data_IF_309024322895
#
_entry.id   IF_309024322895
#
_cell.length_a   1.000
_cell.length_b   1.000
_cell.length_c   1.000
_cell.angle_alpha   90.00
_cell.angle_beta   90.00
_cell.angle_gamma   90.00
#
_symmetry.space_group_name_H-M   'P 1'
#
loop_
_entity.id
_entity.type
_entity.pdbx_description
1 polymer ?
#
# COMPACT_ATOMS: atom_id res chain seq x y z
N UNK A 1 35.41 -8.11 39.14
CA UNK A 1 35.19 -6.78 38.93
C UNK A 1 35.85 -6.51 40.17
N UNK A 2 36.72 -5.56 40.39
CA UNK A 2 37.35 -5.08 41.73
C UNK A 2 37.75 -3.74 41.86
N UNK A 3 37.86 -2.74 41.42
CA UNK A 3 37.91 -1.45 41.28
C UNK A 3 37.38 -0.62 42.68
N UNK A 4 37.68 -0.19 42.99
CA UNK A 4 37.25 1.09 44.52
C UNK A 4 37.04 2.36 43.56
N UNK A 5 35.87 2.97 43.77
CA UNK A 5 35.85 4.32 42.98
C UNK A 5 35.18 5.37 44.26
N UNK A 6 35.92 6.62 43.86
CA UNK A 6 35.51 8.11 44.96
C UNK A 6 33.65 7.61 44.68
N UNK A 7 33.09 8.00 45.86
CA UNK A 7 31.99 8.17 45.79
C UNK A 7 31.07 9.52 44.35
N UNK A 8 31.90 10.49 44.83
CA UNK A 8 31.24 11.12 44.06
C UNK A 8 31.93 11.26 42.49
N UNK A 9 32.96 10.08 42.07
CA UNK A 9 33.06 9.85 40.76
C UNK A 9 32.59 8.94 40.14
N UNK A 10 31.73 7.90 41.02
CA UNK A 10 30.90 6.47 40.40
C UNK A 10 29.70 7.11 40.31
N UNK A 11 29.48 8.03 38.61
CA UNK A 11 28.11 8.68 38.46
C UNK A 11 27.30 7.88 36.89
N UNK A 12 25.85 7.90 36.74
CA UNK A 12 25.39 7.43 35.85
C UNK A 12 26.35 8.26 34.91
N UNK A 13 25.67 6.98 33.52
CA UNK A 13 26.57 7.91 32.38
C UNK A 13 25.12 8.69 31.71
N UNK A 14 24.20 8.08 32.17
CA UNK A 14 22.49 9.23 31.78
C UNK A 14 22.55 10.06 31.87
N UNK A 15 22.21 10.43 33.85
CA UNK A 15 21.67 11.66 34.63
C UNK A 15 23.03 12.54 35.03
N UNK A 16 23.61 11.94 34.89
CA UNK A 16 25.49 12.28 35.96
C UNK A 16 25.44 12.37 37.16
N UNK A 17 24.55 11.75 37.73
CA UNK A 17 24.51 12.14 38.91
C UNK A 17 25.04 11.06 39.75
N UNK A 18 25.43 10.50 40.71
CA UNK A 18 26.46 9.92 41.67
C UNK A 18 25.28 8.36 42.07
N UNK A 19 25.83 7.15 41.46
CA UNK A 19 25.08 5.99 42.08
C UNK A 19 25.26 5.30 43.35
N UNK A 20 24.33 5.96 43.85
CA UNK A 20 24.76 5.30 45.36
C UNK A 20 23.50 3.88 45.97
N UNK A 21 22.87 3.16 44.75
CA UNK A 21 22.56 2.26 44.56
C UNK A 21 23.62 0.71 44.71
N UNK A 22 22.81 -0.36 45.64
CA UNK A 22 23.89 -1.31 46.07
C UNK A 22 24.16 -2.78 44.52
N UNK A 23 23.63 -2.27 43.59
CA UNK A 23 23.23 -2.75 42.19
C UNK A 23 23.14 -1.78 40.57
N UNK A 24 23.93 -2.06 40.12
CA UNK A 24 23.68 -1.11 38.83
C UNK A 24 23.66 -1.67 37.62
N UNK A 25 23.89 -1.11 36.20
CA UNK A 25 24.19 -1.56 34.78
C UNK A 25 25.15 -1.28 34.35
N UNK A 26 26.01 -1.85 33.47
CA UNK A 26 27.32 -1.53 32.63
C UNK A 26 27.05 -1.72 31.34
N UNK A 27 26.75 -0.54 30.28
CA UNK A 27 27.09 -0.30 29.01
C UNK A 27 28.17 -0.02 28.69
N UNK A 28 29.23 -0.63 27.85
CA UNK A 28 30.31 -0.02 27.33
C UNK A 28 31.18 0.15 27.84
N UNK A 29 31.77 -0.10 29.44
CA UNK A 29 32.25 0.05 30.25
C UNK A 29 31.63 1.22 31.16
N UNK A 30 30.66 1.78 30.76
CA UNK A 30 30.00 2.83 31.71
C UNK A 30 28.84 2.65 32.62
N UNK A 31 28.73 3.07 33.46
CA UNK A 31 27.91 2.63 34.75
C UNK A 31 26.68 3.70 34.66
N UNK A 32 25.33 2.62 34.81
CA UNK A 32 24.12 3.47 34.94
C UNK A 32 23.29 3.14 36.25
N UNK A 33 22.34 3.80 36.69
CA UNK A 33 21.07 3.13 37.48
C UNK A 33 20.72 2.36 36.61
N UNK A 34 20.03 1.42 37.50
CA UNK A 34 19.09 0.28 36.71
C UNK A 34 18.28 1.11 36.26
N UNK A 35 17.64 2.19 36.53
CA UNK A 35 15.95 2.67 36.32
C UNK A 35 17.05 3.27 34.90
N UNK A 36 17.91 4.43 34.92
CA UNK A 36 18.38 5.17 33.53
C UNK A 36 18.86 4.05 32.62
N UNK A 37 19.68 3.13 32.87
CA UNK A 37 19.74 1.63 31.65
C UNK A 37 18.06 1.14 31.39
N UNK A 38 17.43 0.90 32.16
CA UNK A 38 16.25 0.66 31.65
C UNK A 38 15.65 1.76 31.01
N UNK A 39 15.44 2.67 31.07
CA UNK A 39 14.91 4.00 30.13
C UNK A 39 15.40 4.17 29.13
N UNK A 40 17.13 4.13 28.65
CA UNK A 40 17.78 4.15 27.70
C UNK A 40 17.78 2.90 26.94
N UNK A 41 17.75 1.94 27.25
CA UNK A 41 18.43 0.55 26.42
C UNK A 41 17.12 -0.17 26.44
N UNK A 42 16.05 -0.43 27.07
CA UNK A 42 14.96 -1.39 27.29
C UNK A 42 13.97 -0.74 25.84
N UNK A 43 13.64 -1.63 25.07
CA UNK A 43 12.61 -1.55 24.16
C UNK A 43 11.54 -0.86 24.12
N UNK A 44 10.76 -0.17 24.05
CA UNK A 44 9.45 0.18 23.90
C UNK A 44 8.58 -0.55 23.03
N UNK A 45 7.09 -0.83 22.84
CA UNK A 45 6.33 -0.86 22.35
C UNK A 45 5.83 0.09 21.67
N UNK A 46 5.52 -0.02 20.13
CA UNK A 46 5.04 0.90 19.43
C UNK A 46 3.57 1.26 19.48
N UNK A 47 2.94 -0.01 19.83
CA UNK A 47 1.52 0.26 20.20
C UNK A 47 1.18 0.64 21.27
N UNK A 48 1.42 -0.46 22.47
CA UNK A 48 0.88 0.05 23.54
C UNK A 48 1.98 1.51 24.41
N UNK A 49 2.97 1.51 24.06
CA UNK A 49 3.81 2.41 24.69
C UNK A 49 4.79 2.13 25.48
N UNK A 50 4.52 1.10 26.25
CA UNK A 50 5.15 0.73 27.59
C UNK A 50 6.95 0.34 27.10
N UNK A 51 7.57 -0.12 28.16
CA UNK A 51 8.32 -1.13 27.71
C UNK A 51 7.81 -2.69 27.67
N UNK A 52 8.35 -3.55 26.41
CA UNK A 52 7.97 -4.50 26.40
C UNK A 52 8.81 -5.37 27.85
N UNK A 53 7.90 -6.55 28.00
CA UNK A 53 8.11 -7.45 29.57
C UNK A 53 9.15 -7.86 28.24
N UNK A 54 9.53 -8.60 29.77
CA UNK A 54 10.61 -9.85 29.81
C UNK A 54 10.08 -10.87 29.64
N UNK A 55 10.22 -12.19 28.93
CA UNK A 55 9.71 -13.50 29.37
C UNK A 55 10.27 -14.37 30.42
N UNK A 56 9.80 -15.14 30.85
CA UNK A 56 10.04 -16.17 32.15
C UNK A 56 11.84 -16.20 31.93
N UNK A 57 12.58 -16.32 30.94
CA UNK A 57 13.84 -16.87 30.89
C UNK A 57 14.33 -15.44 31.29
N UNK A 58 14.34 -14.19 31.50
CA UNK A 58 14.81 -12.71 31.42
C UNK A 58 15.27 -12.17 30.23
N UNK A 59 14.55 -12.49 29.20
CA UNK A 59 15.08 -11.97 27.57
C UNK A 59 14.06 -10.98 27.47
N UNK A 60 14.00 -9.68 26.75
CA UNK A 60 13.31 -9.24 25.98
C UNK A 60 13.05 -9.44 24.57
N UNK A 61 12.08 -10.19 24.01
CA UNK A 61 11.40 -10.53 22.97
C UNK A 61 10.40 -9.54 22.45
N UNK A 62 10.40 -9.16 21.16
CA UNK A 62 9.38 -8.36 20.66
C UNK A 62 9.02 -9.37 19.10
N UNK A 63 8.09 -8.81 18.65
CA UNK A 63 7.86 -8.74 17.27
C UNK A 63 7.91 -7.59 16.37
N UNK A 64 8.41 -7.64 15.23
CA UNK A 64 8.65 -6.55 14.17
C UNK A 64 7.43 -6.46 12.90
N UNK A 65 7.43 -5.82 12.67
CA UNK A 65 6.10 -5.77 11.26
C UNK A 65 7.53 -6.15 10.19
N UNK A 66 7.45 -6.71 9.23
CA UNK A 66 8.97 -7.22 8.17
C UNK A 66 9.38 -5.85 7.56
N UNK A 67 8.50 -5.21 6.99
CA UNK A 67 8.78 -4.00 6.08
C UNK A 67 8.70 -2.73 7.38
N UNK A 68 7.23 -2.50 7.70
CA UNK A 68 7.73 -1.03 8.79
C UNK A 68 8.35 -0.99 9.93
N UNK A 69 9.02 -2.25 10.39
CA UNK A 69 9.91 -2.30 11.49
C UNK A 69 9.06 -1.73 12.76
N UNK A 70 7.53 -1.83 12.51
CA UNK A 70 7.42 -1.01 13.84
C UNK A 70 7.34 -2.59 14.82
N UNK A 71 7.85 -1.94 15.83
CA UNK A 71 8.36 -3.32 17.06
C UNK A 71 6.92 -3.27 18.18
N UNK A 72 6.20 -4.32 18.68
CA UNK A 72 5.45 -4.25 19.24
C UNK A 72 5.51 -5.87 20.46
N UNK A 73 4.95 -5.57 21.26
CA UNK A 73 4.65 -6.90 22.31
C UNK A 73 3.79 -8.00 21.71
N UNK A 74 4.37 -9.39 21.97
CA UNK A 74 3.68 -10.22 21.16
C UNK A 74 2.95 -10.77 21.99
N UNK A 75 1.91 -10.08 22.93
CA UNK A 75 0.98 -10.00 23.24
C UNK A 75 -0.78 -9.40 22.46
N UNK A 76 0.23 -8.39 21.48
CA UNK A 76 -0.72 -7.95 20.49
C UNK A 76 -1.58 -8.83 19.40
N UNK A 77 -0.63 -9.62 18.65
CA UNK A 77 -1.02 -10.60 18.16
C UNK A 77 -2.79 -11.54 18.40
N UNK A 78 -2.52 -11.59 19.91
CA UNK A 78 -3.95 -12.20 20.60
C UNK A 78 -4.50 -11.10 21.09
N UNK A 79 -4.33 -10.23 21.21
CA UNK A 79 -5.33 -9.16 22.28
C UNK A 79 -6.07 -8.40 21.23
N UNK A 80 -6.43 -8.61 19.60
CA UNK A 80 -7.70 -8.26 19.43
C UNK A 80 -7.06 -6.70 18.60
N UNK A 81 -5.59 -6.00 18.91
CA UNK A 81 -5.38 -5.13 18.44
C UNK A 81 -5.48 -5.24 17.02
N UNK A 82 -6.44 -4.19 16.45
CA UNK A 82 -6.44 -3.97 14.73
C UNK A 82 -5.18 -3.43 13.77
N UNK A 83 -5.37 -4.07 12.87
CA UNK A 83 -4.09 -3.33 12.04
C UNK A 83 -4.65 -2.86 10.70
N UNK A 84 -4.15 -1.99 10.34
CA UNK A 84 -4.68 -0.98 9.17
C UNK A 84 -4.65 -1.46 7.62
N UNK A 85 -5.45 -2.25 7.22
CA UNK A 85 -5.84 -3.09 5.93
C UNK A 85 -5.27 -2.26 4.66
N UNK A 86 -4.43 -1.71 4.73
CA UNK A 86 -3.56 -1.34 3.77
C UNK A 86 -2.20 -1.03 4.10
N UNK A 87 -1.62 -0.61 5.78
CA UNK A 87 -0.41 -0.45 5.59
C UNK A 87 0.24 -2.07 6.70
N UNK A 88 -0.85 -2.86 7.33
CA UNK A 88 -0.69 -3.93 8.08
C UNK A 88 -0.06 -3.40 9.29
N UNK A 89 -0.07 -1.81 9.68
CA UNK A 89 0.60 -1.83 10.98
C UNK A 89 -0.54 -1.57 12.46
N UNK A 90 -0.06 -1.93 13.36
CA UNK A 90 -1.10 -2.05 14.53
C UNK A 90 -1.30 -0.71 15.12
N UNK A 91 -2.59 -0.63 15.44
CA UNK A 91 -3.36 0.44 15.56
C UNK A 91 -2.53 0.85 16.97
N UNK A 92 -1.88 1.75 17.43
CA UNK A 92 -1.36 2.46 18.39
C UNK A 92 -2.55 2.82 19.86
N UNK A 93 -2.07 2.53 20.93
CA UNK A 93 -2.88 2.72 22.09
C UNK A 93 -3.45 4.16 22.20
N UNK A 94 -2.44 5.11 21.88
CA UNK A 94 -2.87 7.05 21.54
C UNK A 94 -3.39 7.37 20.14
N UNK A 95 -3.42 6.60 19.39
CA UNK A 95 -3.90 7.07 18.24
C UNK A 95 -5.64 6.41 17.88
N UNK A 96 -6.49 6.29 17.13
CA UNK A 96 -7.42 5.87 16.66
C UNK A 96 -7.70 5.55 15.34
N UNK A 97 -7.53 4.21 14.62
CA UNK A 97 -8.10 4.08 13.50
C UNK A 97 -9.61 4.49 12.92
N UNK A 98 -9.24 5.06 11.51
CA UNK A 98 -10.97 5.02 11.06
C UNK A 98 -11.67 3.16 11.17
N UNK A 99 -12.56 3.83 11.15
CA UNK A 99 -13.68 2.25 11.07
C UNK A 99 -14.21 2.18 10.00
N UNK A 100 -14.17 0.83 8.88
CA UNK A 100 -14.51 1.14 8.10
C UNK A 100 -16.22 0.37 8.24
N UNK A 101 -17.35 0.40 7.27
CA UNK A 101 -18.66 -0.02 7.66
C UNK A 101 -18.70 -1.75 7.60
N UNK A 102 -17.35 -2.31 6.71
CA UNK A 102 -17.63 -3.93 6.44
C UNK A 102 -16.38 -4.18 7.30
N UNK A 103 -16.24 -3.70 8.49
CA UNK A 103 -15.15 -3.58 9.76
C UNK A 103 -13.74 -3.29 9.71
N UNK A 104 -13.44 -3.24 8.81
CA UNK A 104 -12.09 -3.00 8.56
C UNK A 104 -11.59 -1.87 9.40
N UNK A 105 -9.93 -1.22 9.45
CA UNK A 105 -9.41 -0.46 10.04
C UNK A 105 -8.40 0.26 9.00
N UNK A 106 -8.42 1.50 8.87
CA UNK A 106 -7.78 2.51 8.38
C UNK A 106 -7.10 3.59 9.28
N UNK A 107 -5.33 3.81 8.96
CA UNK A 107 -4.75 4.77 9.97
C UNK A 107 -4.66 5.72 9.35
N UNK A 108 -4.54 6.79 9.85
CA UNK A 108 -4.92 8.51 9.58
C UNK A 108 -3.85 8.57 8.15
N UNK A 109 -2.59 7.82 8.13
CA UNK A 109 -1.81 8.41 7.05
C UNK A 109 -2.05 7.66 6.01
N UNK A 110 -2.37 6.64 6.00
CA UNK A 110 -3.34 5.92 5.12
C UNK A 110 -4.59 6.55 4.76
N UNK A 111 -5.65 6.96 5.06
CA UNK A 111 -6.78 7.80 5.20
C UNK A 111 -6.19 9.22 4.23
N UNK A 112 -5.29 9.81 4.73
CA UNK A 112 -4.84 10.93 3.79
C UNK A 112 -4.82 10.93 2.64
N UNK A 113 -4.51 10.06 1.74
CA UNK A 113 -4.92 9.35 -0.05
C UNK A 113 -5.75 8.62 -0.30
N UNK A 114 -6.48 8.04 0.48
CA UNK A 114 -7.87 7.03 0.83
C UNK A 114 -9.08 7.22 -0.29
N UNK A 115 -9.23 6.70 -1.74
CA UNK A 115 -10.73 6.78 -2.25
C UNK A 115 -11.79 6.14 -1.55
N UNK A 116 -12.50 7.34 -1.60
CA UNK A 116 -13.79 6.64 -0.63
C UNK A 116 -15.76 6.32 -1.28
N UNK A 117 -15.12 7.14 -3.09
CA UNK A 117 -16.43 6.44 -3.60
C UNK A 117 -15.48 6.89 -5.27
N UNK A 118 -17.10 6.35 -6.08
CA UNK A 118 -16.50 6.23 -7.45
C UNK A 118 -15.81 6.81 -8.39
N UNK A 119 -16.57 8.27 -8.10
CA UNK A 119 -16.27 9.60 -9.05
C UNK A 119 -14.88 9.68 -8.02
N UNK A 120 -14.65 9.93 -7.22
CA UNK A 120 -13.08 10.16 -6.73
C UNK A 120 -11.73 9.22 -7.20
N UNK A 121 -12.45 8.10 -7.87
CA UNK A 121 -11.75 7.32 -8.65
C UNK A 121 -11.09 7.32 -10.00
N UNK A 122 -11.97 8.80 -10.27
CA UNK A 122 -11.83 8.64 -12.20
C UNK A 122 -10.82 9.18 -12.45
N UNK A 123 -10.25 10.40 -11.99
CA UNK A 123 -8.77 10.60 -12.26
C UNK A 123 -7.59 9.79 -12.46
N UNK A 124 -8.20 8.90 -11.63
CA UNK A 124 -6.76 7.99 -11.30
C UNK A 124 -6.63 6.76 -12.32
N UNK A 125 -8.28 6.80 -12.83
CA UNK A 125 -8.50 5.75 -13.58
C UNK A 125 -8.01 6.25 -15.18
N UNK A 126 -8.24 7.49 -15.54
CA UNK A 126 -7.73 7.96 -16.78
C UNK A 126 -6.15 8.09 -16.45
N UNK A 127 -5.75 8.56 -15.56
CA UNK A 127 -3.89 8.22 -15.32
C UNK A 127 -3.64 6.90 -15.68
N UNK A 128 -4.18 5.96 -15.59
CA UNK A 128 -3.67 4.71 -14.98
C UNK A 128 -4.16 3.90 -17.04
N UNK A 129 -5.22 4.23 -17.95
CA UNK A 129 -5.17 4.49 -19.02
C UNK A 129 -4.36 4.78 -19.76
N UNK A 130 -3.87 6.43 -19.44
CA UNK A 130 -2.54 7.06 -20.13
C UNK A 130 -1.65 6.15 -19.87
N UNK A 131 -1.29 5.77 -19.06
CA UNK A 131 0.00 4.52 -18.53
C UNK A 131 0.28 3.14 -19.44
N UNK A 132 -1.33 2.74 -19.65
CA UNK A 132 -1.38 2.02 -21.11
C UNK A 132 -1.42 2.42 -22.00
N UNK A 133 -1.80 3.65 -22.46
CA UNK A 133 -1.58 3.82 -23.69
C UNK A 133 -0.41 4.18 -23.80
N UNK A 134 0.84 4.81 -23.25
CA UNK A 134 2.23 4.58 -23.26
C UNK A 134 3.04 3.58 -23.07
N UNK A 135 2.12 2.56 -22.30
CA UNK A 135 2.91 0.51 -22.85
C UNK A 135 2.44 0.33 -24.48
N UNK A 136 1.56 1.32 -25.44
CA UNK A 136 0.98 0.73 -26.80
C UNK A 136 -0.26 0.01 -26.55
N UNK A 137 -0.58 0.03 -25.14
CA UNK A 137 -1.56 -1.01 -24.99
C UNK A 137 -2.97 -0.02 -24.69
N UNK A 138 -3.55 0.84 -25.77
CA UNK A 138 -4.61 1.25 -25.27
C UNK A 138 -6.00 0.30 -25.44
N UNK A 139 -6.98 0.91 -24.29
CA UNK A 139 -8.26 0.10 -23.91
C UNK A 139 -9.38 1.10 -24.68
N UNK A 140 -9.63 0.56 -25.56
CA UNK A 140 -10.48 1.48 -26.51
C UNK A 140 -12.29 1.26 -26.00
N UNK A 141 -12.39 0.23 -25.35
CA UNK A 141 -13.50 0.16 -24.71
C UNK A 141 -13.84 1.10 -23.40
N UNK A 142 -15.13 1.80 -23.26
CA UNK A 142 -14.95 2.87 -22.00
C UNK A 142 -15.95 1.35 -20.88
N UNK A 143 -14.62 0.91 -20.12
CA UNK A 143 -15.58 -0.09 -18.93
C UNK A 143 -15.40 0.85 -17.48
N UNK A 144 -16.59 0.56 -17.30
CA UNK A 144 -17.53 1.26 -15.93
C UNK A 144 -16.02 0.88 -15.05
N UNK A 145 -15.70 1.70 -14.19
CA UNK A 145 -15.22 1.74 -12.96
C UNK A 145 -15.99 1.79 -11.84
N UNK A 146 -16.08 1.09 -10.55
CA UNK A 146 -17.17 1.16 -9.87
C UNK A 146 -16.56 0.68 -8.17
N UNK A 147 -16.78 1.72 -7.67
CA UNK A 147 -15.74 1.09 -5.81
C UNK A 147 -17.39 0.73 -4.51
N UNK A 148 -16.60 -0.29 -4.29
CA UNK A 148 -17.67 -1.15 -3.99
C UNK A 148 -17.53 -1.37 -2.47
N UNK A 149 -18.54 -1.72 -1.58
CA UNK A 149 -17.99 -2.82 -0.63
C UNK A 149 -17.44 -3.79 -0.42
N UNK A 150 -17.16 -4.35 0.33
CA UNK A 150 -16.51 -6.02 0.37
C UNK A 150 -17.94 -7.00 0.18
N UNK A 151 -19.14 -6.60 1.03
CA UNK A 151 -20.17 -7.33 0.42
C UNK A 151 -20.73 -7.63 -0.65
N UNK A 152 -20.81 -6.81 -1.31
CA UNK A 152 -21.15 -6.49 -2.51
C UNK A 152 -19.94 -7.26 -4.06
N UNK A 153 -18.79 -6.69 -3.32
CA UNK A 153 -17.48 -7.76 -4.35
C UNK A 153 -17.88 -9.08 -3.85
N UNK A 154 -17.66 -9.32 -3.13
CA UNK A 154 -17.88 -11.57 -2.19
C UNK A 154 -18.93 -11.52 -3.52
N UNK A 155 -20.35 -10.81 -3.25
CA UNK A 155 -21.39 -11.05 -4.28
C UNK A 155 -21.30 -11.02 -5.97
N UNK A 156 -20.32 -10.25 -6.53
CA UNK A 156 -19.75 -10.35 -7.69
C UNK A 156 -19.14 -11.72 -7.93
N UNK A 157 -17.94 -11.80 -6.70
CA UNK A 157 -16.97 -12.88 -7.19
C UNK A 157 -17.93 -13.96 -7.74
N UNK A 158 -19.46 -14.31 -6.42
CA UNK A 158 -20.12 -15.91 -6.54
C UNK A 158 -20.34 -15.49 -7.99
N UNK A 159 -20.98 -14.59 -8.42
CA UNK A 159 -21.49 -14.28 -9.96
C UNK A 159 -20.69 -14.94 -11.02
N UNK A 160 -19.50 -14.72 -11.33
CA UNK A 160 -18.21 -14.77 -11.57
C UNK A 160 -18.15 -16.26 -12.24
N UNK A 161 -18.20 -16.59 -13.44
CA UNK A 161 -17.70 -18.28 -14.07
C UNK A 161 -15.98 -18.42 -14.16
N UNK A 162 -15.72 -17.19 -14.57
CA UNK A 162 -13.81 -17.14 -14.54
C UNK A 162 -12.89 -16.73 -13.92
N UNK A 163 -13.20 -16.27 -12.43
CA UNK A 163 -12.67 -16.03 -11.67
C UNK A 163 -11.93 -17.35 -10.70
N UNK A 164 -10.43 -16.96 -10.46
CA UNK A 164 -9.56 -17.27 -9.62
C UNK A 164 -9.64 -17.38 -8.48
N UNK A 165 -10.23 -18.20 -7.39
CA UNK A 165 -10.41 -17.56 -5.86
C UNK A 165 -9.31 -18.23 -5.03
N UNK A 166 -8.36 -17.20 -4.49
CA UNK A 166 -7.03 -17.82 -3.70
C UNK A 166 -5.99 -16.64 -2.86
N UNK A 167 -7.10 -15.36 -2.72
CA UNK A 167 -6.60 -14.59 -1.85
C UNK A 167 -7.45 -14.15 -0.60
N UNK A 168 -7.48 -13.72 0.53
CA UNK A 168 -7.38 -14.27 2.14
C UNK A 168 -8.40 -13.00 2.03
N UNK A 169 -8.47 -12.05 1.25
CA UNK A 169 -9.10 -10.48 0.43
C UNK A 169 -8.96 -10.42 -0.55
N UNK A 170 -10.24 -10.54 -1.64
CA UNK A 170 -10.17 -9.76 -2.68
C UNK A 170 -10.68 -8.40 -2.73
N UNK A 171 -9.95 -8.02 -3.57
CA UNK A 171 -9.52 -5.89 -3.18
C UNK A 171 -10.01 -5.62 -4.84
N UNK A 172 -9.78 -6.07 -6.20
CA UNK A 172 -10.65 -5.62 -7.36
C UNK A 172 -10.92 -6.91 -7.62
N UNK A 173 -11.93 -6.26 -9.01
CA UNK A 173 -12.45 -7.93 -9.69
C UNK A 173 -12.93 -6.80 -11.15
N UNK A 174 -12.33 -7.86 -12.32
CA UNK A 174 -12.91 -7.79 -13.44
C UNK A 174 -13.68 -8.34 -13.91
N UNK A 175 -14.86 -8.10 -14.07
CA UNK A 175 -16.27 -8.61 -14.17
C UNK A 175 -16.81 -8.76 -15.57
N UNK A 176 -16.77 -10.06 -16.18
CA UNK A 176 -17.60 -10.48 -17.78
C UNK A 176 -19.52 -10.51 -17.81
N UNK A 177 -19.87 -10.54 -16.94
CA UNK A 177 -21.28 -11.22 -16.64
C UNK A 177 -21.64 -10.27 -16.44
N UNK A 178 -23.07 -10.27 -16.92
CA UNK A 178 -24.31 -8.97 -16.30
C UNK A 178 -24.82 -9.28 -15.35
N UNK A 179 -25.20 -7.67 -13.84
CA UNK A 179 -25.53 -8.23 -12.56
C UNK A 179 -25.92 -6.94 -12.15
N UNK A 180 -26.18 -6.78 -10.86
CA UNK A 180 -26.73 -5.53 -10.11
C UNK A 180 -25.53 -5.57 -9.04
N UNK A 181 -24.59 -4.16 -9.21
CA UNK A 181 -23.49 -4.12 -8.31
C UNK A 181 -24.09 -2.83 -7.32
N UNK A 182 -23.99 -3.03 -6.27
CA UNK A 182 -24.05 -1.94 -5.00
C UNK A 182 -23.11 -1.15 -5.21
N UNK A 183 -23.29 0.20 -5.71
CA UNK A 183 -21.84 1.21 -5.51
C UNK A 183 -21.68 2.22 -4.38
N UNK A 184 -20.69 2.75 -4.36
CA UNK A 184 -20.66 4.04 -3.35
C UNK A 184 -20.95 5.21 -4.04
N UNK A 185 -21.91 5.90 -4.01
CA UNK A 185 -22.11 7.26 -5.11
C UNK A 185 -21.50 8.68 -4.36
N UNK A 186 -21.52 8.48 -3.06
CA UNK A 186 -20.58 10.19 -2.26
C UNK A 186 -19.71 9.46 -1.21
N UNK A 187 -18.84 10.49 -1.38
CA UNK A 187 -17.76 10.62 0.17
C UNK A 187 -18.53 10.57 1.48
N UNK A 188 -18.39 9.57 1.70
CA UNK A 188 -19.10 9.31 3.74
C UNK A 188 -18.03 10.13 4.83
N UNK A 189 -19.42 10.48 5.29
CA UNK A 189 -18.46 11.74 6.20
C UNK A 189 -17.93 10.79 7.64
N UNK A 190 -16.86 11.23 8.06
CA UNK A 190 -16.13 11.11 9.13
C UNK A 190 -16.51 11.62 10.72
N UNK A 191 -17.85 10.74 11.51
CA UNK A 191 -17.74 10.79 12.41
C UNK A 191 -17.07 11.26 13.86
N UNK A 192 -17.49 11.23 14.91
CA UNK A 192 -16.93 11.42 16.03
C UNK A 192 -16.57 9.98 16.69
N UNK A 193 -14.95 9.88 17.13
CA UNK A 193 -14.58 9.06 17.07
C UNK A 193 -14.22 7.99 15.93
N UNK A 194 -13.83 8.60 15.27
CA UNK A 194 -13.44 7.89 13.92
C UNK A 194 -13.84 6.72 13.00
N UNK A 195 -15.44 7.12 13.14
CA UNK A 195 -16.33 6.34 12.40
C UNK A 195 -16.92 6.58 11.22
N UNK A 196 -17.30 6.01 10.30
CA UNK A 196 -18.09 6.00 8.94
C UNK A 196 -19.66 6.77 9.16
N UNK A 197 -20.07 7.53 8.66
CA UNK A 197 -21.42 7.78 8.85
C UNK A 197 -22.35 8.78 7.59
N UNK A 198 -23.44 8.05 7.32
CA UNK A 198 -23.84 8.27 6.46
C UNK A 198 -23.01 7.86 4.45
N UNK A 199 -23.08 6.38 4.65
CA UNK A 199 -23.00 5.94 3.59
C UNK A 199 -23.81 5.72 2.29
N UNK A 200 -23.44 6.31 1.46
CA UNK A 200 -24.96 6.07 0.23
C UNK A 200 -24.36 5.31 -0.99
N UNK A 201 -24.98 4.77 -1.18
CA UNK A 201 -25.01 3.71 -1.98
C UNK A 201 -25.88 3.40 -2.57
N UNK A 202 -25.68 3.14 -4.56
CA UNK A 202 -26.99 2.98 -5.12
C UNK A 202 -27.03 2.10 -5.97
N UNK A 203 -27.74 0.72 -6.90
CA UNK A 203 -27.77 -0.23 -7.21
C UNK A 203 -27.27 0.30 -8.80
N UNK A 204 -26.34 -0.60 -9.28
CA UNK A 204 -26.04 0.03 -10.91
C UNK A 204 -26.14 -1.54 -11.46
N UNK A 205 -26.52 -1.28 -12.37
CA UNK A 205 -27.11 -2.26 -13.33
C UNK A 205 -26.14 -2.46 -14.29
N UNK A 206 -24.78 -3.40 -14.39
CA UNK A 206 -24.18 -3.72 -15.68
C UNK A 206 -25.14 -4.46 -16.63
N UNK A 207 -24.79 -3.73 -18.38
CA UNK A 207 -25.10 -4.54 -19.09
C UNK A 207 -24.32 -5.12 -20.05
N UNK A 208 -24.21 -6.33 -20.96
CA UNK A 208 -23.50 -7.06 -21.15
C UNK A 208 -22.89 -6.38 -22.59
N UNK A 209 -21.76 -5.14 -23.11
CA UNK A 209 -21.93 -4.53 -24.21
C UNK A 209 -20.22 -5.69 -24.85
N UNK A 210 -19.76 -6.55 -24.47
CA UNK A 210 -18.41 -6.97 -24.90
C UNK A 210 -17.97 -7.83 -23.63
N UNK A 211 -16.99 -8.22 -23.53
CA UNK A 211 -16.31 -9.33 -22.97
C UNK A 211 -16.06 -8.99 -21.61
N UNK A 212 -16.03 -7.38 -21.27
CA UNK A 212 -15.68 -6.85 -19.65
C UNK A 212 -16.91 -6.17 -19.74
N UNK A 213 -17.56 -6.33 -18.55
CA UNK A 213 -18.71 -5.58 -18.28
C UNK A 213 -18.36 -4.16 -16.91
N UNK A 214 -17.65 -4.48 -16.07
CA UNK A 214 -17.10 -3.46 -15.39
C UNK A 214 -15.65 -3.69 -14.75
N UNK A 215 -14.96 -2.90 -14.27
CA UNK A 215 -13.88 -3.13 -12.80
C UNK A 215 -14.86 -2.57 -11.43
N UNK A 216 -14.89 -3.68 -10.72
CA UNK A 216 -14.72 -3.19 -9.02
C UNK A 216 -13.53 -3.19 -8.29
N UNK A 217 -13.63 -2.07 -7.27
CA UNK A 217 -12.60 -2.08 -6.46
C UNK A 217 -13.22 -1.76 -4.99
N UNK A 218 -13.16 -2.15 -3.94
CA UNK A 218 -12.90 -2.17 -2.80
C UNK A 218 -12.86 -0.91 -2.42
N UNK A 219 -13.63 -0.07 -1.67
CA UNK A 219 -13.00 1.03 -1.05
C UNK A 219 -12.66 1.93 -0.52
N UNK A 220 -12.23 2.61 -0.07
CA UNK A 220 -11.67 2.88 1.22
C UNK A 220 -10.00 2.34 0.92
N UNK A 221 -9.46 2.49 -0.18
CA UNK A 221 -7.89 2.14 -0.42
C UNK A 221 -6.91 3.28 -0.59
N UNK A 222 -5.66 3.66 0.13
CA UNK A 222 -5.28 4.19 -0.30
C UNK A 222 -4.81 4.39 -2.21
N UNK A 223 -4.55 5.50 -2.52
CA UNK A 223 -4.50 5.92 -3.90
C UNK A 223 -3.49 5.13 -4.75
N UNK A 224 -2.46 4.88 -4.27
CA UNK A 224 -1.20 4.04 -4.43
C UNK A 224 -1.70 2.52 -4.89
N UNK A 225 -2.33 1.81 -3.97
CA UNK A 225 -2.84 0.78 -3.64
C UNK A 225 -4.26 0.71 -4.70
N UNK A 226 -5.56 1.51 -4.56
CA UNK A 226 -6.35 1.48 -5.39
C UNK A 226 -5.56 1.51 -7.30
N UNK A 227 -4.74 2.24 -7.42
CA UNK A 227 -4.04 2.14 -8.75
C UNK A 227 -3.08 0.51 -8.52
N UNK A 228 -2.77 0.35 -8.20
CA UNK A 228 -1.86 -0.98 -8.02
C UNK A 228 -3.26 -2.02 -8.95
N UNK A 229 -4.01 -1.64 -8.33
CA UNK A 229 -5.30 -2.95 -8.38
C UNK A 229 -6.21 -2.75 -9.54
N UNK A 230 -6.06 -1.28 -9.69
CA UNK A 230 -6.64 -1.07 -11.08
C UNK A 230 -5.74 -1.91 -12.26
N UNK A 231 -4.89 -1.05 -12.45
CA UNK A 231 -3.86 -1.62 -13.31
C UNK A 231 -3.80 -2.94 -13.20
N UNK A 232 -3.88 -3.94 -12.67
CA UNK A 232 -4.07 -5.01 -12.41
C UNK A 232 -5.03 -5.44 -12.99
N UNK A 233 -6.15 -5.21 -12.94
CA UNK A 233 -7.57 -5.37 -13.38
C UNK A 233 -8.04 -4.62 -15.08
N UNK A 234 -7.11 -3.87 -14.94
CA UNK A 234 -7.16 -3.53 -16.46
C UNK A 234 -6.27 -4.17 -17.10
N UNK A 235 -5.45 -5.02 -16.73
CA UNK A 235 -4.40 -5.81 -17.62
C UNK A 235 -5.47 -7.16 -17.86
N UNK A 236 -6.00 -7.95 -16.94
CA UNK A 236 -7.70 -8.79 -17.08
C UNK A 236 -8.22 -8.29 -18.35
N UNK A 237 -9.01 -7.06 -17.98
CA UNK A 237 -9.57 -6.45 -19.25
C UNK A 237 -8.94 -6.47 -20.47
N UNK A 238 -7.54 -5.78 -20.78
CA UNK A 238 -6.75 -5.70 -21.84
C UNK A 238 -6.59 -6.96 -22.47
N UNK A 239 -6.27 -8.35 -21.63
CA UNK A 239 -6.07 -9.76 -22.54
C UNK A 239 -7.75 -10.64 -22.96
N UNK A 240 -8.39 -10.04 -22.29
CA UNK A 240 -10.00 -10.24 -23.12
C UNK A 240 -10.15 -9.65 -24.03
N UNK A 241 -9.99 -8.58 -24.16
CA UNK A 241 -10.53 -7.82 -25.41
C UNK A 241 -9.64 -7.67 -26.39
N UNK A 242 -8.23 -8.06 -26.16
CA UNK A 242 -7.29 -8.96 -27.22
C UNK A 242 -7.56 -10.25 -27.76
N UNK A 243 -8.46 -11.07 -27.28
CA UNK A 243 -8.63 -11.99 -27.22
C UNK A 243 -7.50 -13.18 -27.22
N UNK A 244 -6.59 -13.04 -25.97
CA UNK A 244 -5.87 -13.86 -25.72
C UNK A 244 -6.42 -15.69 -25.12
N UNK A 245 -5.98 -16.39 -24.96
CA UNK A 245 -6.61 -17.60 -25.32
C UNK A 245 -6.71 -18.03 -23.61
N UNK A 246 -7.33 -19.05 -22.93
CA UNK A 246 -7.74 -19.28 -21.66
C UNK A 246 -5.96 -19.33 -20.78
N UNK A 247 -5.52 -18.66 -19.88
CA UNK A 247 -4.30 -18.60 -19.70
C UNK A 247 -4.37 -19.42 -18.35
N UNK A 248 -2.89 -20.00 -17.54
CA UNK A 248 -2.98 -20.57 -16.50
C UNK A 248 -2.96 -19.88 -15.60
N UNK A 249 -3.61 -19.97 -14.50
CA UNK A 249 -3.37 -18.97 -13.57
C UNK A 249 -2.02 -18.22 -13.22
N UNK A 250 -0.88 -19.10 -13.32
CA UNK A 250 0.46 -18.72 -13.11
C UNK A 250 0.74 -17.57 -13.77
N UNK A 251 0.19 -17.51 -15.44
CA UNK A 251 0.44 -16.53 -16.49
C UNK A 251 -0.61 -15.32 -16.34
N UNK A 252 -1.49 -15.93 -16.48
CA UNK A 252 -2.37 -14.49 -15.99
C UNK A 252 -2.52 -13.58 -15.23
N UNK A 253 -2.35 -13.96 -13.43
CA UNK A 253 -1.91 -13.57 -12.27
C UNK A 253 -0.49 -12.75 -12.52
N UNK A 254 0.55 -13.64 -13.07
CA UNK A 254 1.91 -13.60 -12.94
C UNK A 254 1.93 -11.46 -14.37
N UNK A 255 1.29 -11.76 -14.79
CA UNK A 255 1.75 -10.68 -15.99
C UNK A 255 0.80 -9.84 -15.50
N UNK A 256 -0.84 -9.79 -14.96
CA UNK A 256 -1.34 -8.93 -14.34
C UNK A 256 -0.61 -8.09 -12.88
N UNK A 257 0.08 -8.83 -12.19
CA UNK A 257 0.85 -8.63 -11.51
C UNK A 257 2.24 -7.58 -11.69
N UNK A 258 2.75 -8.08 -12.46
CA UNK A 258 4.00 -7.29 -13.50
C UNK A 258 3.30 -5.83 -13.61
N UNK A 259 1.82 -5.78 -14.39
CA UNK A 259 1.78 -4.32 -14.88
C UNK A 259 1.52 -3.24 -13.56
N UNK A 260 1.46 -4.24 -12.44
CA UNK A 260 0.76 -3.68 -11.19
C UNK A 260 1.80 -2.82 -10.08
N UNK A 261 3.21 -3.59 -11.11
CA UNK A 261 4.60 -3.32 -10.58
C UNK A 261 4.61 -1.98 -10.98
N UNK A 262 4.72 -2.37 -12.44
CA UNK A 262 5.71 -1.51 -13.10
C UNK A 262 4.78 0.14 -13.08
N UNK A 263 3.36 0.19 -12.76
CA UNK A 263 2.64 1.15 -12.60
C UNK A 263 2.90 1.86 -11.21
N UNK A 264 3.24 1.47 -10.53
CA UNK A 264 3.60 1.79 -8.89
C UNK A 264 5.23 2.20 -8.87
N UNK A 265 5.73 1.66 -9.85
CA UNK A 265 7.30 1.98 -10.38
C UNK A 265 7.39 3.26 -10.68
N UNK A 266 6.83 3.60 -11.92
CA UNK A 266 6.41 4.47 -12.87
C UNK A 266 6.07 6.38 -11.72
N UNK A 267 4.66 5.57 -10.59
CA UNK A 267 4.52 6.33 -9.68
C UNK A 267 5.66 6.62 -8.78
N UNK A 268 6.78 6.45 -8.26
CA UNK A 268 7.56 6.52 -7.64
C UNK A 268 8.68 7.21 -8.07
N UNK A 269 9.10 6.97 -9.41
CA UNK A 269 9.84 7.57 -10.13
C UNK A 269 9.72 8.94 -10.25
N UNK A 270 8.70 9.08 -10.86
CA UNK A 270 8.04 10.66 -11.15
C UNK A 270 8.31 11.06 -9.68
N UNK A 271 7.91 10.84 -8.36
CA UNK A 271 8.38 11.71 -7.37
C UNK A 271 9.73 12.49 -7.15
N UNK A 272 10.29 11.58 -7.25
CA UNK A 272 11.88 11.67 -7.21
C UNK A 272 12.43 12.99 -8.30
N UNK A 273 11.63 13.25 -9.78
CA UNK A 273 12.34 14.43 -10.48
C UNK A 273 12.37 15.59 -10.56
N UNK A 274 11.58 16.15 -8.89
CA UNK A 274 11.35 17.77 -8.21
C UNK A 274 12.50 17.87 -7.44
N UNK A 275 13.06 16.94 -7.30
CA UNK A 275 14.37 17.96 -5.74
C UNK A 275 15.43 18.31 -6.32
N UNK A 276 16.18 18.02 -7.94
CA UNK A 276 17.31 18.02 -8.80
C UNK A 276 17.08 19.59 -9.74
N UNK A 277 16.29 20.35 -9.32
CA UNK A 277 16.78 21.72 -9.79
C UNK A 277 16.07 23.12 -9.05
N UNK A 278 17.31 23.04 -7.69
CA UNK A 278 17.74 24.49 -7.28
C UNK A 278 18.67 24.24 -6.66
N UNK A 279 19.82 24.30 -7.67
CA UNK A 279 20.94 25.04 -7.29
C UNK A 279 21.50 25.72 -8.31
N UNK A 280 21.62 27.25 -8.70
CA UNK A 280 22.46 28.34 -9.14
C UNK A 280 21.57 29.66 -8.97
N UNK A 281 22.40 30.82 -8.13
CA UNK A 281 22.87 31.38 -8.65
C UNK A 281 21.52 32.68 -8.67
N UNK A 282 21.64 33.57 -8.35
CA UNK A 282 21.18 35.27 -8.23
C UNK A 282 21.86 35.79 -9.45
N UNK A 283 20.68 36.16 -9.95
CA UNK A 283 21.04 37.43 -10.87
C UNK A 283 19.80 38.46 -10.65
N UNK A 284 19.53 39.58 -10.54
CA UNK A 284 19.08 40.61 -10.71
C UNK A 284 18.01 41.13 -11.53
N UNK A 285 16.96 40.97 -12.15
CA UNK A 285 16.47 42.65 -13.29
C UNK A 285 15.16 42.51 -12.96
N UNK A 286 14.30 43.61 -13.17
CA UNK A 286 13.10 44.09 -13.10
C UNK A 286 12.94 44.57 -14.18
N UNK A 287 11.47 43.66 -14.75
CA UNK A 287 10.55 44.24 -15.58
C UNK A 287 8.74 44.00 -15.60
N UNK A 288 8.07 44.11 -15.74
CA UNK A 288 7.08 44.27 -15.86
C UNK A 288 6.18 43.97 -17.17
N UNK A 289 5.43 42.87 -17.18
CA UNK A 289 4.22 43.09 -18.38
C UNK A 289 2.92 41.40 -18.14
N UNK A 290 1.86 41.87 -17.89
CA UNK A 290 0.62 40.81 -18.24
C UNK A 290 0.57 39.25 -18.81
N UNK A 291 -0.73 38.56 -17.95
CA UNK A 291 -0.65 37.27 -18.68
C UNK A 291 -0.87 36.66 -19.78
N UNK A 292 -0.22 36.01 -20.96
CA UNK A 292 -1.19 35.68 -21.92
C UNK A 292 -1.05 33.96 -21.61
N UNK A 293 -2.56 33.26 -21.75
CA UNK A 293 -3.14 32.42 -21.52
C UNK A 293 -2.35 31.24 -22.89
N UNK A 294 -1.99 30.06 -22.20
CA UNK A 294 -1.74 28.99 -23.23
C UNK A 294 -2.06 27.72 -21.99
N UNK A 295 -2.78 27.07 -22.77
CA UNK A 295 -3.76 25.85 -21.82
C UNK A 295 -2.59 24.61 -21.85
N UNK A 296 -1.95 24.72 -20.82
CA UNK A 296 -1.51 22.92 -20.13
C UNK A 296 -2.13 22.24 -19.69
N UNK A 297 -3.42 21.64 -19.36
CA UNK A 297 -3.77 21.27 -18.05
C UNK A 297 -2.83 20.08 -17.77
N UNK A 298 -1.60 20.02 -17.47
CA UNK A 298 -1.00 18.56 -16.76
C UNK A 298 -1.42 19.34 -15.35
N UNK A 299 -2.59 18.38 -14.66
CA UNK A 299 -3.05 17.83 -13.16
C UNK A 299 -1.33 17.91 -12.47
N UNK A 300 -1.13 19.14 -11.74
CA UNK A 300 -0.24 18.98 -10.77
C UNK A 300 -0.05 17.75 -10.31
N UNK A 301 0.48 16.92 -10.12
CA UNK A 301 0.92 15.62 -9.27
C UNK A 301 1.42 16.45 -7.91
N UNK A 302 0.51 16.62 -6.86
CA UNK A 302 0.90 17.04 -5.42
C UNK A 302 2.07 16.94 -4.94
N UNK A 303 2.89 17.48 -3.89
CA UNK A 303 4.55 16.54 -3.57
C UNK A 303 4.02 15.63 -2.77
N UNK A 304 4.35 14.44 -3.09
CA UNK A 304 4.03 13.36 -2.10
C UNK A 304 4.43 13.00 -1.06
N UNK A 305 3.76 12.75 0.45
CA UNK A 305 3.86 12.71 1.75
C UNK A 305 5.40 11.76 2.07
N UNK A 306 6.23 11.58 2.17
CA UNK A 306 7.52 10.52 2.83
C UNK A 306 6.72 9.30 3.00
N UNK A 307 5.48 9.69 3.74
CA UNK A 307 4.76 8.57 3.96
C UNK A 307 4.01 7.45 2.78
N UNK A 308 3.59 8.46 1.60
CA UNK A 308 2.96 7.80 0.63
C UNK A 308 3.78 7.06 -0.10
N UNK A 309 4.98 7.43 -0.46
CA UNK A 309 6.43 6.76 -0.73
C UNK A 309 6.63 5.83 -0.32
N UNK A 310 6.75 5.73 0.68
CA UNK A 310 7.12 4.26 1.66
C UNK A 310 6.20 3.43 1.71
N UNK A 311 4.57 3.78 1.63
CA UNK A 311 3.70 3.03 0.82
C UNK A 311 3.54 2.22 -0.03
N UNK A 312 4.09 3.10 -1.01
CA UNK A 312 3.88 2.50 -2.71
C UNK A 312 5.34 1.50 -2.39
N UNK A 313 6.79 1.75 -1.96
CA UNK A 313 7.74 0.82 -1.76
C UNK A 313 6.70 -0.42 -1.01
N UNK A 314 6.27 -0.58 0.20
CA UNK A 314 5.78 -1.43 0.50
C UNK A 314 4.73 -2.48 -0.08
N UNK A 315 3.94 -1.71 -1.41
CA UNK A 315 2.97 -2.53 -2.04
C UNK A 315 3.98 -3.22 -3.10
N UNK A 316 4.94 -2.47 -3.67
CA UNK A 316 6.02 -3.78 -4.52
C UNK A 316 6.54 -4.85 -3.82
N UNK A 317 7.07 -4.50 -2.42
CA UNK A 317 7.65 -5.47 -1.71
C UNK A 317 6.56 -6.17 -1.61
N UNK A 318 5.20 -6.07 -1.42
CA UNK A 318 4.12 -7.42 -0.82
C UNK A 318 4.10 -7.90 -2.44
N UNK A 319 3.99 -7.44 -3.73
CA UNK A 319 4.43 -8.13 -4.93
C UNK A 319 5.32 -9.09 -5.13
N UNK A 320 6.67 -8.42 -4.71
CA UNK A 320 7.90 -8.97 -5.31
C UNK A 320 8.29 -10.59 -4.03
N UNK A 321 7.67 -10.55 -2.95
CA UNK A 321 7.56 -11.18 -1.60
C UNK A 321 6.60 -12.14 -1.58
N UNK A 322 5.36 -12.08 -2.49
CA UNK A 322 4.76 -12.99 -2.39
C UNK A 322 4.91 -14.76 -2.50
N UNK A 323 4.40 -15.39 -1.60
CA UNK A 323 4.53 -17.14 -2.10
C UNK A 323 3.67 -17.84 -2.61
N UNK A 324 2.81 -17.55 -3.25
CA UNK A 324 1.91 -18.05 -3.80
C UNK A 324 2.46 -18.41 -5.08
N UNK A 325 1.33 -19.70 -5.80
CA UNK A 325 1.95 -19.73 -6.91
C UNK A 325 1.92 -18.61 -8.44
N UNK A 326 0.47 -18.47 -8.13
CA UNK A 326 -0.36 -17.92 -9.02
C UNK A 326 0.36 -16.20 -8.97
N UNK A 327 0.16 -15.81 -8.25
CA UNK A 327 0.44 -14.18 -8.03
C UNK A 327 1.79 -14.06 -7.67
N UNK A 328 3.05 -14.88 -7.05
CA UNK A 328 4.46 -14.55 -6.52
C UNK A 328 4.87 -15.04 -7.53
N UNK A 329 5.03 -16.68 -8.23
CA UNK A 329 5.79 -17.18 -8.80
C UNK A 329 5.93 -16.89 -10.20
N UNK A 330 4.51 -16.44 -10.49
CA UNK A 330 3.91 -15.48 -11.77
C UNK A 330 4.40 -14.64 -12.10
N UNK A 331 4.56 -13.77 -11.02
CA UNK A 331 4.94 -12.58 -10.80
C UNK A 331 6.59 -12.49 -11.66
N UNK A 332 7.37 -13.08 -10.33
CA UNK A 332 8.68 -13.51 -10.75
C UNK A 332 9.04 -13.97 -12.27
N UNK A 333 8.02 -14.79 -12.66
CA UNK A 333 8.32 -15.38 -13.90
C UNK A 333 7.72 -14.42 -14.96
N UNK A 334 7.20 -13.51 -15.19
CA UNK A 334 6.58 -12.50 -16.05
C UNK A 334 7.68 -11.30 -15.74
N UNK A 335 8.09 -11.09 -14.65
CA UNK A 335 8.67 -9.90 -14.60
C UNK A 335 10.32 -10.24 -15.23
N UNK A 336 10.41 -11.37 -14.92
CA UNK A 336 12.20 -11.76 -15.68
C UNK A 336 12.03 -11.87 -16.83
N UNK A 337 10.95 -12.43 -17.37
CA UNK A 337 10.72 -12.44 -19.14
C UNK A 337 10.42 -11.44 -19.81
N UNK A 338 9.88 -10.15 -18.72
CA UNK A 338 9.74 -8.76 -19.61
C UNK A 338 11.10 -8.02 -19.19
N UNK A 339 11.76 -7.98 -18.27
CA UNK A 339 13.03 -7.58 -17.96
C UNK A 339 13.82 -7.70 -19.49
N UNK A 340 13.78 -9.13 -19.75
CA UNK A 340 15.17 -10.02 -20.61
C UNK A 340 14.33 -9.90 -21.74
N UNK A 341 12.77 -9.35 -22.50
CA UNK A 341 12.83 -9.60 -23.60
C UNK A 341 11.80 -8.44 -24.03
N UNK A 342 11.17 -7.30 -23.36
CA UNK A 342 10.25 -6.44 -22.86
C UNK A 342 8.93 -7.07 -23.48
N UNK A 343 8.17 -5.90 -22.57
CA UNK A 343 6.69 -6.48 -22.07
C UNK A 343 5.99 -6.95 -23.80
N UNK A 344 6.08 -6.24 -24.33
CA UNK A 344 5.79 -6.61 -25.88
C UNK A 344 5.81 -7.58 -26.47
N UNK A 345 7.22 -8.20 -26.61
CA UNK A 345 7.54 -9.28 -26.88
C UNK A 345 7.11 -10.54 -26.18
N UNK A 346 7.50 -10.49 -25.00
CA UNK A 346 6.50 -11.11 -23.87
C UNK A 346 4.79 -11.66 -23.97
N UNK A 347 3.93 -10.50 -24.20
CA UNK A 347 2.72 -10.36 -24.21
C UNK A 347 2.65 -11.29 -26.19
N UNK A 348 3.24 -10.96 -27.11
CA UNK A 348 3.17 -11.86 -28.06
C UNK A 348 3.49 -13.27 -28.15
N UNK A 349 4.65 -13.96 -27.57
CA UNK A 349 4.98 -14.75 -26.93
C UNK A 349 3.23 -15.71 -26.29
N UNK A 350 3.21 -14.99 -25.23
CA UNK A 350 1.81 -15.68 -24.14
C UNK A 350 0.88 -15.94 -25.15
N UNK A 351 0.67 -14.90 -26.01
CA UNK A 351 -0.55 -15.19 -27.10
C UNK A 351 -0.44 -16.46 -28.12
N UNK A 352 0.58 -16.28 -28.33
CA UNK A 352 0.79 -17.80 -29.03
C UNK A 352 1.02 -18.95 -28.60
N UNK A 353 1.53 -18.98 -27.29
CA UNK A 353 2.16 -20.45 -26.28
C UNK A 353 1.38 -20.59 -25.38
N UNK A 354 0.70 -19.85 -24.66
CA UNK A 354 -0.08 -19.21 -23.77
C UNK A 354 1.02 -19.46 -21.99
N UNK A 355 2.35 -19.54 -22.25
CA UNK A 355 2.99 -19.25 -21.54
C UNK A 355 4.26 -18.16 -21.50
N UNK A 356 5.25 -17.76 -20.14
CA UNK A 356 6.30 -16.98 -20.43
C UNK A 356 7.31 -17.88 -21.19
N UNK A 357 7.73 -16.85 -22.40
CA UNK A 357 9.21 -17.45 -22.45
C UNK A 357 10.28 -17.26 -21.69
N UNK A 358 11.12 -18.63 -21.95
CA UNK A 358 11.81 -19.20 -20.97
C UNK A 358 13.99 -18.18 -21.48
#
# INVERSE_FOLDING_TARGET
MGGVWHPECFCCHACKLPITDFEFSMSDNRPYHKSCYKEHHHPRCDVCKSFIPTNPAGLVEYRAHPFWFQKYCPSHERDGTPRCCSCERMEPRDTKYLSLDDGRKLCLECLDSAIMYTHECQPLYVEIQEFYEGLNMKVEQQIPLLLVERQALNEAMEGEKNGHHHLPETRGLCLSEEQCVTTIIRRPRIGAGYRIIDMITEPYKLVRRCDVTAILILYGLPRLLTGSILAHELMHAWLRLKGYPNLSPEVEEGICQVLAHMWLDSELYSSSGSEASSSSSSSSSSSSSSPSSSSSTSSKKGKRSDFEKKLGEYFKHQIESDTSSAYGEGFRLGNQAVLKYGLRTTLDHIRITGSFPV
#
